data_IF_954698538568
#
_entry.id   IF_954698538568
#
_cell.length_a   1.000
_cell.length_b   1.000
_cell.length_c   1.000
_cell.angle_alpha   90.00
_cell.angle_beta   90.00
_cell.angle_gamma   90.00
#
_symmetry.space_group_name_H-M   'P 1'
#
loop_
_entity.id
_entity.type
_entity.pdbx_description
1 polymer ?
#
# COMPACT_ATOMS: atom_id res chain seq x y z
N UNK A 1 4.59 26.82 13.69
CA UNK A 1 3.31 27.03 13.55
C UNK A 1 2.47 26.10 12.93
N UNK A 2 2.79 25.94 11.14
CA UNK A 2 1.90 25.50 10.31
C UNK A 2 2.07 23.59 10.93
N UNK A 3 3.43 22.97 10.87
CA UNK A 3 2.66 21.94 11.23
C UNK A 3 2.73 21.20 12.13
N UNK A 4 2.40 21.89 13.26
CA UNK A 4 1.79 21.92 14.66
C UNK A 4 -0.18 21.89 14.05
N UNK A 5 -0.14 23.08 13.32
CA UNK A 5 -1.59 22.86 13.01
C UNK A 5 -2.10 21.85 12.16
N UNK A 6 -1.48 21.48 11.09
CA UNK A 6 -1.51 20.17 9.92
C UNK A 6 -1.56 19.20 11.15
N UNK A 7 -0.20 18.44 12.11
CA UNK A 7 -0.41 17.75 13.24
C UNK A 7 -2.17 17.52 13.63
N UNK A 8 -2.68 18.75 14.52
CA UNK A 8 -3.62 18.96 14.77
C UNK A 8 -5.04 18.72 14.21
N UNK A 9 -4.70 19.23 12.79
CA UNK A 9 -5.85 18.81 11.93
C UNK A 9 -6.42 17.69 11.74
N UNK A 10 -4.76 16.77 11.91
CA UNK A 10 -4.57 15.07 11.27
C UNK A 10 -5.02 14.28 12.43
N UNK A 11 -4.88 14.82 13.21
CA UNK A 11 -5.63 14.13 15.09
C UNK A 11 -6.91 14.93 15.29
N UNK A 12 -7.90 15.16 14.38
CA UNK A 12 -9.20 15.85 14.19
C UNK A 12 -9.35 16.86 15.19
N UNK A 13 -8.55 17.77 15.52
CA UNK A 13 -9.32 18.66 16.26
C UNK A 13 -9.69 20.02 15.46
N UNK A 14 -11.00 20.46 15.15
CA UNK A 14 -11.38 21.71 14.35
C UNK A 14 -11.10 23.10 15.81
N UNK A 15 -11.59 22.96 16.74
CA UNK A 15 -11.19 24.07 17.92
C UNK A 15 -9.75 23.84 18.39
N UNK A 16 -8.46 24.84 17.91
CA UNK A 16 -6.86 25.09 18.15
C UNK A 16 -7.00 25.98 18.89
N UNK A 17 -6.27 25.72 20.32
CA UNK A 17 -5.74 26.26 21.36
C UNK A 17 -4.38 27.06 20.95
N UNK A 18 -3.96 28.46 21.15
CA UNK A 18 -2.78 28.53 20.85
C UNK A 18 -1.61 27.44 21.68
N UNK A 19 -0.60 26.99 20.92
CA UNK A 19 0.55 26.64 21.20
C UNK A 19 1.29 26.98 22.30
N UNK A 20 1.35 27.94 22.61
CA UNK A 20 2.25 28.11 24.04
C UNK A 20 1.55 28.07 25.18
N UNK A 21 2.26 28.12 26.03
CA UNK A 21 1.78 27.02 27.57
C UNK A 21 1.05 28.70 28.10
N UNK A 22 1.71 29.23 28.18
CA UNK A 22 0.49 30.49 28.92
C UNK A 22 -0.52 31.08 28.43
N UNK A 23 -1.02 30.57 27.09
CA UNK A 23 -1.88 31.25 26.53
C UNK A 23 -2.77 30.52 26.21
N UNK A 24 -4.36 30.77 26.50
CA UNK A 24 -5.45 29.93 26.43
C UNK A 24 -6.14 30.44 25.46
N UNK A 25 -5.79 31.30 24.37
CA UNK A 25 -6.29 31.89 23.11
C UNK A 25 -6.57 31.04 22.38
N UNK A 26 -7.75 30.97 21.15
CA UNK A 26 -8.33 30.28 20.00
C UNK A 26 -7.20 30.81 19.02
N UNK A 27 -6.78 29.86 17.95
CA UNK A 27 -6.57 30.31 16.35
C UNK A 27 -7.84 30.44 15.81
N UNK A 28 -7.64 31.65 14.80
CA UNK A 28 -8.34 32.17 14.05
C UNK A 28 -8.52 30.94 13.30
N UNK A 29 -9.66 30.87 12.36
CA UNK A 29 -10.23 29.87 11.58
C UNK A 29 -9.51 30.17 10.22
N UNK A 30 -9.40 32.09 9.99
CA UNK A 30 -8.34 32.34 8.83
C UNK A 30 -6.88 32.03 8.38
N UNK A 31 -6.79 32.02 10.08
CA UNK A 31 -4.94 31.93 10.13
C UNK A 31 -4.99 29.85 10.09
N UNK A 32 -5.75 29.55 10.85
CA UNK A 32 -5.63 28.26 10.15
C UNK A 32 -5.97 27.94 8.86
N UNK A 33 -6.89 28.34 8.18
CA UNK A 33 -6.63 27.65 6.69
C UNK A 33 -5.58 28.16 5.88
N UNK A 34 -5.25 29.42 6.13
CA UNK A 34 -3.86 30.13 5.21
C UNK A 34 -2.70 28.86 5.66
N UNK A 35 -2.68 28.12 6.83
CA UNK A 35 -1.37 27.65 6.67
C UNK A 35 -1.82 25.61 6.53
N UNK A 36 -3.02 25.43 5.75
CA UNK A 36 -3.51 23.83 5.47
C UNK A 36 -3.41 23.77 3.98
N UNK A 37 -2.84 22.44 3.63
CA UNK A 37 -3.30 22.01 2.45
C UNK A 37 -4.52 22.12 1.66
N UNK A 38 -5.07 21.97 0.61
CA UNK A 38 -6.15 21.69 0.03
C UNK A 38 -6.72 20.08 0.91
N UNK A 39 -6.20 19.16 1.05
CA UNK A 39 -6.94 17.92 1.11
C UNK A 39 -6.50 17.94 3.07
N UNK A 40 -5.90 18.95 3.50
CA UNK A 40 -6.23 19.25 5.09
C UNK A 40 -7.42 20.00 5.50
N UNK A 41 -7.02 21.35 4.39
CA UNK A 41 -8.44 22.14 4.87
C UNK A 41 -9.73 21.35 4.55
N UNK A 42 -10.06 20.43 3.26
CA UNK A 42 -11.19 19.78 3.50
C UNK A 42 -11.62 18.89 4.49
N UNK A 43 -10.94 18.20 5.33
CA UNK A 43 -10.21 17.81 6.68
C UNK A 43 -10.99 18.88 7.53
N UNK A 44 -10.23 19.60 8.12
CA UNK A 44 -10.37 20.71 8.56
C UNK A 44 -11.97 21.55 8.57
N UNK A 45 -12.47 21.62 7.83
CA UNK A 45 -13.60 22.23 7.25
C UNK A 45 -14.77 20.79 8.12
N UNK A 46 -14.54 19.77 7.28
CA UNK A 46 -15.41 18.72 7.91
C UNK A 46 -15.61 18.40 9.31
N UNK A 47 -14.63 18.06 9.85
CA UNK A 47 -14.67 18.48 11.11
C UNK A 47 -14.56 19.70 12.60
N UNK A 48 -15.01 21.15 11.49
CA UNK A 48 -15.72 21.85 11.89
C UNK A 48 -16.96 21.66 11.94
N UNK A 49 -17.14 21.22 10.36
CA UNK A 49 -18.99 20.64 11.07
C UNK A 49 -19.42 19.96 11.44
N UNK A 50 -18.41 18.70 11.55
CA UNK A 50 -19.42 17.40 12.41
C UNK A 50 -19.05 18.05 13.84
N UNK A 51 -18.65 19.26 14.58
CA UNK A 51 -18.18 19.82 15.72
C UNK A 51 -19.93 20.67 16.02
N UNK A 52 -20.01 21.36 14.98
CA UNK A 52 -21.60 22.37 15.10
C UNK A 52 -22.96 21.28 14.58
N UNK A 53 -22.84 19.63 14.30
CA UNK A 53 -23.77 19.16 14.31
C UNK A 53 -24.36 18.25 15.73
N UNK A 54 -25.63 18.72 15.76
CA UNK A 54 -26.79 17.71 16.31
C UNK A 54 -26.50 16.52 16.70
N UNK A 55 -26.81 15.41 18.11
CA UNK A 55 -26.57 14.06 17.88
C UNK A 55 -27.70 13.52 17.20
N UNK A 56 -28.63 14.22 16.53
CA UNK A 56 -29.10 14.03 15.39
C UNK A 56 -28.92 13.88 13.96
N UNK A 57 -27.44 14.02 14.04
CA UNK A 57 -26.96 13.80 12.69
C UNK A 57 -25.91 13.16 12.60
N UNK A 58 -25.25 12.31 11.81
CA UNK A 58 -24.73 11.83 11.56
C UNK A 58 -23.87 12.10 10.09
N UNK A 59 -22.76 11.80 10.20
CA UNK A 59 -22.23 10.90 8.67
C UNK A 59 -21.73 9.75 8.31
N UNK A 60 -22.41 9.57 7.05
CA UNK A 60 -22.20 7.61 6.71
C UNK A 60 -20.64 7.53 6.78
N UNK A 61 -20.74 6.43 7.35
CA UNK A 61 -19.03 5.52 7.71
C UNK A 61 -18.59 5.22 6.61
N UNK A 62 -19.35 5.11 5.37
CA UNK A 62 -18.39 4.96 4.07
C UNK A 62 -18.08 6.09 2.74
N UNK A 63 -19.38 7.17 2.98
CA UNK A 63 -19.09 7.83 2.06
C UNK A 63 -18.98 9.60 2.71
N UNK A 64 -19.20 9.64 3.85
CA UNK A 64 -19.30 10.67 4.70
C UNK A 64 -20.16 11.88 4.56
N UNK A 65 -21.28 11.69 3.61
CA UNK A 65 -22.49 12.25 3.60
C UNK A 65 -23.19 12.44 4.68
N UNK A 66 -23.48 13.05 5.57
CA UNK A 66 -24.28 13.86 6.33
C UNK A 66 -25.89 13.15 6.53
N UNK A 67 -26.37 12.72 7.13
CA UNK A 67 -28.03 12.21 7.18
C UNK A 67 -28.19 12.37 9.09
N UNK A 68 -29.71 12.97 8.66
CA UNK A 68 -30.23 13.63 10.06
C UNK A 68 -31.51 12.38 10.02
N UNK A 69 -31.62 11.90 11.79
CA UNK A 69 -32.83 11.31 11.71
C UNK A 69 -34.16 12.16 12.70
N UNK A 70 -33.88 13.77 12.04
CA UNK A 70 -35.27 14.43 12.83
C UNK A 70 -36.06 14.38 11.07
N UNK A 71 -36.95 13.25 11.57
CA UNK A 71 -38.25 13.33 10.57
C UNK A 71 -38.66 12.02 10.20
N UNK A 72 -38.51 11.05 10.11
CA UNK A 72 -39.01 9.47 9.99
C UNK A 72 -40.16 9.50 11.21
N UNK A 73 -40.79 10.24 11.66
CA UNK A 73 -42.36 9.94 12.25
C UNK A 73 -43.61 9.91 11.52
N UNK A 74 -43.47 9.39 10.54
CA UNK A 74 -44.81 9.06 9.85
C UNK A 74 -44.75 7.61 8.86
N UNK A 75 -45.40 6.93 9.17
CA UNK A 75 -45.19 5.62 8.44
C UNK A 75 -44.53 4.84 8.47
N UNK A 76 -44.67 4.18 9.69
CA UNK A 76 -45.43 2.74 9.85
C UNK A 76 -45.20 2.14 11.28
N UNK A 77 -45.62 1.23 11.51
CA UNK A 77 -45.95 0.61 12.68
C UNK A 77 -44.96 -0.25 12.90
N UNK A 78 -43.69 -0.05 12.14
CA UNK A 78 -42.72 -1.35 12.64
C UNK A 78 -41.86 -1.42 13.80
N UNK A 79 -42.02 -1.98 14.90
CA UNK A 79 -41.33 -2.71 15.98
C UNK A 79 -39.73 -1.53 15.95
N UNK A 80 -39.57 -0.83 17.46
CA UNK A 80 -38.52 -0.15 17.87
C UNK A 80 -37.63 -0.03 17.26
N UNK A 81 -36.68 -1.71 16.95
CA UNK A 81 -35.74 -1.89 16.54
C UNK A 81 -35.09 -0.98 15.05
N UNK A 82 -36.31 -1.27 13.86
CA UNK A 82 -35.84 -0.22 12.77
C UNK A 82 -35.74 1.41 12.77
N UNK A 83 -36.29 1.41 13.61
CA UNK A 83 -36.16 3.21 13.86
C UNK A 83 -34.39 3.66 13.28
N UNK A 84 -33.34 2.66 14.12
CA UNK A 84 -32.74 3.35 13.61
C UNK A 84 -31.26 2.95 12.04
N UNK A 85 -32.24 2.13 11.25
CA UNK A 85 -31.79 1.69 9.99
C UNK A 85 -31.95 3.00 9.00
N UNK A 86 -30.70 3.18 8.79
CA UNK A 86 -30.63 4.07 7.49
C UNK A 86 -29.95 3.63 6.26
N UNK A 87 -30.16 3.82 5.22
CA UNK A 87 -29.47 3.39 3.78
C UNK A 87 -29.11 5.03 2.89
N UNK A 88 -27.76 4.94 3.04
CA UNK A 88 -27.34 5.91 2.68
C UNK A 88 -27.65 6.19 0.99
N UNK A 89 -28.34 8.05 0.25
CA UNK A 89 -28.60 8.08 -0.96
C UNK A 89 -27.53 8.08 -1.94
N UNK A 90 -25.95 8.25 -1.28
CA UNK A 90 -25.29 8.78 -2.17
C UNK A 90 -24.56 7.18 -2.50
N UNK A 91 -24.04 6.03 -1.41
CA UNK A 91 -23.46 5.02 -1.54
C UNK A 91 -24.17 3.94 -1.65
N UNK A 92 -25.83 3.64 -1.54
CA UNK A 92 -26.34 2.71 -1.15
C UNK A 92 -26.30 2.27 0.09
N UNK A 93 -25.15 2.24 1.28
CA UNK A 93 -24.38 2.04 2.15
C UNK A 93 -25.62 1.27 3.44
N UNK A 94 -26.22 0.70 4.14
CA UNK A 94 -27.08 0.00 4.96
C UNK A 94 -26.56 0.14 6.16
N UNK A 95 -26.87 0.64 7.10
CA UNK A 95 -26.03 1.41 8.81
C UNK A 95 -27.05 1.85 9.80
N UNK A 96 -26.47 1.53 10.95
CA UNK A 96 -27.14 1.73 12.28
C UNK A 96 -26.96 3.15 12.91
N UNK A 97 -27.75 3.62 13.04
CA UNK A 97 -27.71 5.39 13.49
C UNK A 97 -27.07 5.41 14.44
N UNK A 98 -27.10 4.73 15.39
CA UNK A 98 -26.70 4.50 17.20
C UNK A 98 -25.58 4.13 17.23
N UNK A 99 -25.12 2.94 16.95
CA UNK A 99 -23.64 2.36 16.73
C UNK A 99 -22.47 2.64 15.54
N UNK A 100 -23.18 3.25 14.42
CA UNK A 100 -22.30 4.21 13.66
C UNK A 100 -21.81 2.51 12.73
N UNK A 101 -22.57 1.11 12.94
CA UNK A 101 -21.67 -0.03 12.08
C UNK A 101 -23.10 -0.25 10.96
N UNK A 102 -22.48 -1.60 9.97
CA UNK A 102 -23.55 -2.20 9.41
C UNK A 102 -24.48 -2.44 9.83
N UNK A 103 -25.51 -2.01 9.29
CA UNK A 103 -26.76 -2.80 9.61
C UNK A 103 -27.54 -4.43 10.23
N UNK A 104 -27.35 -4.33 11.25
CA UNK A 104 -27.29 -5.70 12.17
C UNK A 104 -29.02 -6.06 12.84
N UNK A 105 -29.23 -6.99 12.01
CA UNK A 105 -31.04 -7.24 12.12
C UNK A 105 -31.06 -8.38 13.21
N UNK A 106 -32.01 -8.33 14.02
CA UNK A 106 -32.40 -9.08 15.32
C UNK A 106 -30.96 -9.22 16.33
N UNK A 107 -29.87 -8.10 16.37
CA UNK A 107 -28.94 -8.05 17.72
C UNK A 107 -29.01 -6.72 17.93
N UNK A 108 -28.92 -6.88 19.51
CA UNK A 108 -28.38 -5.46 19.79
C UNK A 108 -26.98 -4.83 19.18
N UNK A 109 -26.75 -3.13 19.66
CA UNK A 109 -25.56 -2.82 19.40
C UNK A 109 -24.47 -3.26 19.92
N UNK A 110 -24.50 -3.64 21.16
CA UNK A 110 -23.97 -4.17 22.08
C UNK A 110 -23.30 -5.39 21.98
N UNK A 111 -24.71 -6.35 21.65
CA UNK A 111 -24.04 -7.37 21.51
C UNK A 111 -23.14 -7.37 19.88
N UNK A 112 -23.67 -7.20 18.72
CA UNK A 112 -23.02 -6.77 17.51
C UNK A 112 -21.45 -6.20 18.03
N UNK A 113 -21.17 -4.96 18.66
CA UNK A 113 -19.37 -4.63 19.05
C UNK A 113 -18.50 -5.66 19.55
N UNK A 114 -19.66 -6.50 20.81
CA UNK A 114 -19.21 -7.51 21.30
C UNK A 114 -18.30 -8.40 19.93
N UNK A 115 -19.63 -8.96 19.11
CA UNK A 115 -18.89 -9.86 18.28
C UNK A 115 -18.25 -9.39 17.15
N UNK A 116 -18.27 -8.36 16.29
CA UNK A 116 -16.91 -7.98 16.26
C UNK A 116 -14.96 -7.45 16.61
N UNK A 117 -15.67 -7.17 18.15
CA UNK A 117 -14.22 -7.51 19.17
C UNK A 117 -13.83 -9.00 19.49
N UNK A 118 -14.81 -9.75 19.11
CA UNK A 118 -14.33 -11.29 19.31
C UNK A 118 -13.87 -11.59 17.91
N UNK A 119 -14.10 -11.18 17.11
CA UNK A 119 -13.89 -11.71 15.52
C UNK A 119 -12.33 -11.13 15.87
N UNK A 120 -12.39 -9.81 15.81
CA UNK A 120 -11.29 -9.02 15.26
C UNK A 120 -9.80 -9.69 16.40
N UNK A 121 -9.84 -10.38 17.58
CA UNK A 121 -9.19 -10.89 18.61
C UNK A 121 -8.99 -11.84 18.26
N UNK A 122 -10.13 -13.05 17.38
CA UNK A 122 -9.94 -14.42 16.92
C UNK A 122 -9.04 -14.45 15.96
N UNK A 123 -9.10 -13.12 14.60
CA UNK A 123 -8.19 -13.26 13.61
C UNK A 123 -7.03 -12.58 13.88
N UNK A 124 -6.75 -12.29 15.15
CA UNK A 124 -5.27 -11.82 15.36
C UNK A 124 -4.66 -13.07 16.05
N UNK A 125 -5.09 -13.92 17.17
CA UNK A 125 -4.64 -14.91 17.31
C UNK A 125 -3.60 -15.80 16.31
N UNK A 126 -2.87 -16.33 16.61
CA UNK A 126 -1.36 -17.28 16.29
C UNK A 126 -0.99 -18.55 16.81
N UNK A 127 -2.04 -19.50 16.18
CA UNK A 127 -2.23 -20.92 16.39
C UNK A 127 -1.42 -21.59 15.43
N UNK A 128 -0.12 -22.74 15.56
CA UNK A 128 0.80 -23.06 15.00
C UNK A 128 1.49 -22.06 14.41
N UNK A 129 1.74 -20.84 14.81
CA UNK A 129 2.91 -20.10 14.13
C UNK A 129 2.26 -18.89 12.82
N UNK A 130 0.64 -19.34 12.91
CA UNK A 130 0.19 -18.69 12.20
C UNK A 130 -1.06 -17.50 12.44
N UNK A 131 -1.22 -16.94 11.47
CA UNK A 131 -2.82 -16.02 12.57
C UNK A 131 -4.12 -16.76 11.82
N UNK A 132 -5.20 -16.96 12.72
CA UNK A 132 -6.29 -17.21 12.13
C UNK A 132 -6.85 -16.45 10.75
N UNK A 133 -6.63 -14.78 10.97
CA UNK A 133 -7.03 -14.45 9.86
C UNK A 133 -5.74 -13.53 9.37
N UNK A 134 -5.66 -13.46 7.91
CA UNK A 134 -4.96 -12.29 7.72
C UNK A 134 -5.74 -10.84 6.62
N UNK A 135 -4.87 -9.63 7.09
CA UNK A 135 -5.66 -8.84 6.60
C UNK A 135 -4.92 -8.45 5.41
N UNK A 136 -5.82 -8.03 3.88
CA UNK A 136 -4.87 -8.06 2.70
C UNK A 136 -4.45 -6.95 3.32
N UNK A 137 -3.07 -6.35 2.11
CA UNK A 137 -2.43 -5.49 2.24
C UNK A 137 -2.92 -4.05 1.67
N UNK A 138 -4.26 -4.28 0.73
CA UNK A 138 -4.68 -3.22 0.07
C UNK A 138 -5.89 -2.66 0.77
N UNK A 139 -7.01 -3.58 0.63
CA UNK A 139 -8.29 -3.64 1.05
C UNK A 139 -8.26 -3.49 2.61
N UNK A 140 -7.38 -4.11 3.15
CA UNK A 140 -7.86 -4.25 4.75
C UNK A 140 -8.71 -5.42 5.20
N UNK A 141 -9.63 -5.85 4.06
CA UNK A 141 -10.11 -7.03 4.62
C UNK A 141 -9.51 -7.94 5.58
N UNK A 142 -10.14 -9.50 6.40
CA UNK A 142 -9.57 -10.39 6.86
C UNK A 142 -10.67 -10.95 6.13
N UNK A 143 -9.68 -11.97 5.48
CA UNK A 143 -9.23 -13.17 4.70
C UNK A 143 -9.04 -14.16 5.93
N UNK A 144 -9.49 -15.39 5.86
CA UNK A 144 -9.11 -16.54 6.26
C UNK A 144 -8.68 -17.62 5.34
N UNK A 145 -7.95 -17.86 5.86
CA UNK A 145 -7.24 -19.30 4.84
C UNK A 145 -7.90 -20.87 5.07
N UNK A 146 -8.18 -21.74 4.34
CA UNK A 146 -9.30 -22.69 4.60
C UNK A 146 -8.04 -23.89 5.05
N UNK A 147 -7.41 -24.42 3.52
CA UNK A 147 -5.92 -24.99 3.39
C UNK A 147 -5.51 -24.54 1.95
N UNK A 148 -3.74 -25.02 1.64
CA UNK A 148 -2.91 -24.76 1.40
C UNK A 148 -1.93 -23.96 1.35
N UNK A 149 -1.72 -23.19 -0.19
CA UNK A 149 -0.33 -22.24 -0.27
C UNK A 149 -0.40 -21.02 0.19
N UNK A 150 0.46 -20.57 0.77
CA UNK A 150 0.86 -18.74 1.42
C UNK A 150 0.06 -17.90 0.28
N UNK A 151 0.48 -18.12 -1.06
CA UNK A 151 0.24 -17.00 -1.98
C UNK A 151 -1.18 -17.18 -2.19
N UNK A 152 -2.11 -16.07 -1.53
CA UNK A 152 -3.44 -15.58 -1.99
C UNK A 152 -3.96 -14.63 -2.76
N UNK A 153 -4.90 -14.62 -3.09
CA UNK A 153 -5.66 -13.37 -3.87
C UNK A 153 -6.62 -13.06 -3.36
N UNK A 154 -6.69 -11.71 -2.96
CA UNK A 154 -8.31 -10.69 -2.35
C UNK A 154 -9.02 -10.75 -3.28
N UNK A 155 -10.43 -11.04 -3.24
CA UNK A 155 -11.80 -11.64 -3.68
C UNK A 155 -12.04 -10.26 -4.16
N UNK A 156 -11.88 -9.06 -3.45
CA UNK A 156 -12.30 -7.75 -3.23
C UNK A 156 -12.05 -7.05 -4.12
N UNK A 157 -10.45 -6.72 -3.80
CA UNK A 157 -9.39 -6.04 -4.60
C UNK A 157 -8.58 -6.56 -5.72
N UNK A 158 -8.31 -7.94 -6.03
CA UNK A 158 -7.86 -9.02 -6.85
C UNK A 158 -6.28 -8.60 -6.53
N UNK A 159 -5.94 -8.13 -5.62
CA UNK A 159 -4.67 -8.30 -5.23
C UNK A 159 -4.28 -9.52 -4.74
N UNK A 160 -2.74 -9.70 -5.08
CA UNK A 160 -1.97 -11.07 -4.61
C UNK A 160 -1.39 -10.58 -3.43
N UNK A 161 -1.38 -11.41 -2.72
CA UNK A 161 0.08 -11.42 -1.32
C UNK A 161 0.01 -12.71 -0.66
N UNK A 162 1.27 -12.72 -0.06
CA UNK A 162 1.69 -13.28 1.20
C UNK A 162 0.64 -14.04 2.19
N UNK A 163 0.15 -14.84 2.90
CA UNK A 163 -0.73 -15.38 3.76
C UNK A 163 -0.15 -15.24 5.26
N UNK A 164 1.48 -15.51 5.14
CA UNK A 164 1.97 -15.90 6.41
C UNK A 164 2.42 -14.37 6.42
N UNK A 165 2.42 -13.55 5.80
CA UNK A 165 3.30 -11.98 6.19
C UNK A 165 2.88 -10.80 6.02
N UNK A 166 1.53 -11.12 5.16
CA UNK A 166 0.78 -9.94 5.02
C UNK A 166 0.61 -9.18 3.71
N UNK A 167 2.12 -8.99 3.04
CA UNK A 167 2.51 -8.50 2.28
C UNK A 167 2.27 -9.06 1.05
N UNK A 168 2.36 -7.79 -0.27
CA UNK A 168 1.68 -7.92 -1.42
C UNK A 168 3.00 -8.76 -2.27
N UNK A 169 2.75 -9.76 -3.36
CA UNK A 169 3.52 -9.73 -4.06
C UNK A 169 3.94 -8.59 -5.25
N UNK A 170 5.44 -9.12 -5.05
CA UNK A 170 6.02 -7.71 -5.95
C UNK A 170 7.10 -8.71 -6.56
N UNK A 171 6.70 -8.62 -7.60
CA UNK A 171 7.75 -8.97 -9.03
C UNK A 171 8.79 -8.20 -9.27
N UNK A 172 9.81 -8.08 -8.33
CA UNK A 172 11.31 -7.37 -9.07
C UNK A 172 11.83 -7.50 -9.56
N UNK A 173 12.22 -7.70 -10.64
CA UNK A 173 13.20 -8.63 -11.19
C UNK A 173 14.60 -9.25 -11.10
N UNK A 174 15.16 -7.65 -10.35
CA UNK A 174 15.92 -7.47 -9.40
C UNK A 174 16.38 -7.56 -8.23
N UNK A 175 14.56 -7.15 -7.08
CA UNK A 175 15.61 -7.66 -5.55
C UNK A 175 14.44 -9.07 -5.88
N UNK A 176 14.17 -9.99 -6.78
CA UNK A 176 13.75 -11.16 -6.38
C UNK A 176 12.48 -11.52 -5.96
N UNK A 177 11.73 -12.71 -5.95
CA UNK A 177 10.39 -12.95 -5.72
C UNK A 177 10.48 -12.91 -4.35
N UNK A 178 8.99 -13.43 -4.02
CA UNK A 178 8.74 -13.10 -2.35
C UNK A 178 9.22 -14.72 -1.63
N UNK A 179 9.03 -15.71 -2.36
CA UNK A 179 8.90 -16.67 -1.89
C UNK A 179 10.20 -17.57 -1.93
N UNK A 180 11.88 -16.78 -2.38
CA UNK A 180 12.75 -17.44 -2.07
C UNK A 180 13.61 -16.39 -0.56
N UNK A 181 14.40 -17.53 -0.25
CA UNK A 181 14.68 -17.54 1.04
C UNK A 181 15.76 -15.88 0.76
N UNK A 182 16.61 -15.54 -0.14
CA UNK A 182 17.76 -14.80 0.19
C UNK A 182 17.15 -13.05 -0.79
N UNK A 183 16.07 -13.43 -1.01
CA UNK A 183 15.31 -11.97 -1.76
C UNK A 183 15.18 -11.10 -1.16
N UNK A 184 15.70 -10.02 -1.39
CA UNK A 184 15.67 -9.13 -0.66
C UNK A 184 14.13 -8.28 0.24
N UNK A 185 12.98 -8.26 -0.39
CA UNK A 185 11.69 -8.40 -0.48
C UNK A 185 10.85 -9.59 0.07
N UNK A 186 11.82 -10.49 0.30
CA UNK A 186 11.38 -12.13 0.66
C UNK A 186 10.24 -11.99 1.72
N UNK A 187 9.78 -13.15 2.63
CA UNK A 187 8.55 -13.50 3.10
C UNK A 187 9.55 -13.59 4.69
N UNK A 188 9.18 -12.93 5.70
CA UNK A 188 9.80 -12.14 6.54
C UNK A 188 10.10 -14.15 7.56
N UNK A 189 8.54 -14.57 8.03
CA UNK A 189 8.81 -16.22 8.48
C UNK A 189 9.10 -17.18 7.84
N UNK A 190 9.77 -17.11 6.33
CA UNK A 190 10.53 -17.89 5.52
C UNK A 190 12.04 -18.60 5.66
N UNK A 191 12.42 -17.17 5.94
CA UNK A 191 14.24 -16.91 6.50
C UNK A 191 14.54 -16.67 7.72
N UNK A 192 14.91 -17.09 8.90
CA UNK A 192 15.91 -16.90 10.13
C UNK A 192 14.47 -16.10 11.11
N UNK A 193 13.00 -16.88 10.96
CA UNK A 193 11.82 -16.06 11.65
C UNK A 193 12.38 -15.98 12.81
N UNK A 194 13.26 -16.56 14.05
CA UNK A 194 13.80 -16.07 15.22
C UNK A 194 14.80 -15.25 15.29
N UNK A 195 15.24 -14.95 14.37
CA UNK A 195 16.37 -14.18 14.41
C UNK A 195 16.69 -12.95 13.03
N UNK A 196 15.58 -11.54 13.59
CA UNK A 196 15.02 -10.64 12.49
C UNK A 196 16.24 -9.75 12.69
N UNK A 197 17.30 -9.43 13.16
CA UNK A 197 18.67 -8.68 12.98
C UNK A 197 19.17 -9.28 11.65
N UNK A 198 19.43 -10.49 12.13
CA UNK A 198 20.58 -11.65 11.13
C UNK A 198 19.49 -11.21 9.60
N UNK A 199 18.17 -12.03 9.56
CA UNK A 199 17.91 -11.49 8.35
C UNK A 199 17.65 -10.41 7.88
N UNK A 200 17.72 -9.27 8.55
CA UNK A 200 18.13 -7.95 7.88
C UNK A 200 19.20 -7.44 7.11
N UNK A 201 20.31 -8.37 8.24
CA UNK A 201 21.60 -8.09 7.72
C UNK A 201 22.02 -8.70 6.37
N UNK A 202 22.02 -9.87 6.45
CA UNK A 202 22.07 -10.76 5.40
C UNK A 202 21.34 -10.75 4.17
N UNK A 203 19.27 -9.45 3.91
CA UNK A 203 19.01 -9.27 3.14
C UNK A 203 19.64 -8.17 2.43
N UNK A 204 19.66 -6.92 3.10
CA UNK A 204 20.74 -5.75 3.55
C UNK A 204 21.98 -6.08 2.52
N UNK A 205 22.78 -6.73 2.94
CA UNK A 205 24.11 -7.40 2.64
C UNK A 205 23.77 -7.21 0.72
N UNK A 206 22.79 -8.41 0.88
CA UNK A 206 22.68 -8.92 -0.91
C UNK A 206 22.09 -8.01 -1.45
N UNK A 207 20.92 -6.61 -1.32
CA UNK A 207 20.76 -5.49 -1.69
C UNK A 207 21.96 -4.81 -2.10
N UNK A 208 23.29 -4.80 -1.04
CA UNK A 208 23.84 -3.98 -1.82
C UNK A 208 24.94 -4.45 -2.67
N UNK A 209 25.06 -6.11 -2.57
CA UNK A 209 26.09 -6.34 -3.62
C UNK A 209 25.02 -6.50 -4.97
N UNK A 210 24.12 -6.66 -4.84
CA UNK A 210 23.38 -6.33 -6.38
C UNK A 210 23.32 -5.08 -6.86
N UNK A 211 22.90 -3.97 -5.72
CA UNK A 211 23.19 -2.57 -6.11
C UNK A 211 24.52 -2.38 -7.08
N UNK A 212 25.59 -2.66 -6.38
CA UNK A 212 26.92 -2.41 -6.74
C UNK A 212 27.45 -3.04 -7.60
N UNK A 213 27.36 -4.39 -7.68
CA UNK A 213 27.53 -5.71 -9.00
C UNK A 213 27.05 -5.02 -10.38
N UNK A 214 25.38 -4.77 -10.49
CA UNK A 214 24.88 -4.42 -11.87
C UNK A 214 25.58 -3.44 -12.33
N UNK A 215 25.71 -2.30 -11.89
CA UNK A 215 26.30 -0.84 -13.06
C UNK A 215 27.73 -1.22 -13.21
N UNK A 216 28.67 -1.66 -12.13
CA UNK A 216 29.84 -2.24 -12.69
C UNK A 216 29.72 -3.26 -14.20
N UNK A 217 29.16 -4.38 -13.68
CA UNK A 217 28.68 -5.05 -14.95
C UNK A 217 27.81 -4.49 -16.45
N UNK A 218 27.18 -3.81 -16.41
CA UNK A 218 26.57 -3.04 -17.46
C UNK A 218 27.81 -1.95 -17.84
N UNK A 219 28.91 -1.17 -17.26
CA UNK A 219 30.31 -0.85 -17.54
C UNK A 219 30.89 -1.53 -18.07
N UNK A 220 30.85 -3.27 -17.71
CA UNK A 220 31.63 -3.87 -18.45
C UNK A 220 31.79 -4.15 -19.56
N UNK A 221 30.29 -4.76 -19.64
CA UNK A 221 29.42 -5.32 -20.71
C UNK A 221 29.88 -3.42 -22.20
N UNK A 222 29.25 -2.42 -21.51
CA UNK A 222 29.59 -1.58 -22.30
C UNK A 222 30.73 -1.49 -23.03
N UNK A 223 32.06 -1.03 -22.29
CA UNK A 223 33.43 -1.40 -22.64
C UNK A 223 33.70 -2.39 -23.51
N UNK A 224 33.41 -3.55 -23.33
CA UNK A 224 33.63 -4.82 -24.48
C UNK A 224 32.96 -4.62 -25.38
N UNK A 225 32.08 -4.27 -25.21
CA UNK A 225 31.18 -4.18 -26.68
C UNK A 225 31.96 -2.74 -27.70
N UNK A 226 32.24 -1.84 -26.95
CA UNK A 226 33.52 -0.59 -27.72
C UNK A 226 34.06 -1.10 -28.47
N UNK A 227 34.54 -1.94 -27.46
CA UNK A 227 36.87 -2.75 -27.97
C UNK A 227 36.10 -3.24 -28.66
N UNK A 228 34.85 -4.31 -29.01
CA UNK A 228 34.65 -5.24 -29.72
C UNK A 228 33.96 -4.58 -31.95
N UNK A 229 33.26 -3.33 -31.32
CA UNK A 229 33.25 -2.26 -32.51
C UNK A 229 34.27 -1.76 -33.00
N UNK A 230 35.69 -1.48 -32.49
CA UNK A 230 36.59 -0.58 -32.47
C UNK A 230 37.47 -1.63 -33.50
N UNK A 231 37.75 -3.14 -32.62
CA UNK A 231 38.53 -4.24 -33.33
C UNK A 231 37.83 -4.30 -34.36
N UNK A 232 36.67 -4.44 -35.01
CA UNK A 232 35.69 -5.14 -36.05
C UNK A 232 35.94 -3.70 -36.90
N UNK A 233 36.01 -2.37 -37.06
CA UNK A 233 36.28 -1.42 -37.58
C UNK A 233 37.49 -1.27 -38.29
N UNK A 234 38.93 -2.06 -37.79
CA UNK A 234 40.17 -2.00 -38.03
C UNK A 234 40.60 -3.36 -38.44
N UNK A 235 40.29 -4.28 -38.22
CA UNK A 235 40.34 -5.17 -38.41
C UNK A 235 39.76 -6.06 -39.78
N UNK A 236 38.24 -5.39 -40.24
CA UNK A 236 38.02 -6.00 -41.45
C UNK A 236 38.15 -4.80 -42.60
N UNK A 237 38.83 -3.93 -42.51
CA UNK A 237 39.22 -3.22 -43.50
C UNK A 237 40.66 -3.29 -43.90
N UNK A 238 41.22 -4.31 -42.81
CA UNK A 238 42.99 -4.52 -42.81
C UNK A 238 42.56 -6.35 -43.77
N UNK A 239 42.02 -6.93 -43.08
CA UNK A 239 41.32 -8.10 -43.82
C UNK A 239 41.20 -8.21 -45.14
N UNK A 240 39.81 -7.49 -45.46
CA UNK A 240 39.28 -6.86 -46.73
C UNK A 240 41.03 -6.53 -47.83
N UNK A 241 41.63 -5.98 -47.25
CA UNK A 241 42.75 -5.27 -47.92
C UNK A 241 43.68 -6.69 -48.35
N UNK A 242 43.89 -7.13 -47.16
CA UNK A 242 44.62 -8.08 -47.17
C UNK A 242 44.30 -9.50 -48.48
N UNK A 243 43.19 -9.68 -48.10
CA UNK A 243 42.30 -10.57 -48.79
C UNK A 243 42.49 -10.30 -50.54
N UNK A 244 42.20 -8.82 -50.38
CA UNK A 244 42.25 -8.45 -52.05
C UNK A 244 43.68 -8.45 -52.86
N UNK A 245 44.69 -8.33 -51.94
CA UNK A 245 45.84 -8.77 -52.26
C UNK A 245 46.41 -9.79 -52.46
N UNK A 246 46.07 -10.61 -52.20
CA UNK A 246 46.21 -11.85 -51.66
C UNK A 246 45.50 -12.44 -52.93
N UNK A 247 44.57 -12.61 -53.94
CA UNK A 247 43.85 -12.85 -54.53
C UNK A 247 44.70 -12.30 -56.43
N UNK A 248 45.00 -10.81 -55.84
CA UNK A 248 45.87 -10.61 -57.23
C UNK A 248 47.47 -11.27 -57.32
N UNK A 249 48.11 -11.71 -56.24
CA UNK A 249 49.05 -12.26 -56.45
C UNK A 249 48.55 -13.42 -57.01
N UNK A 250 47.71 -14.55 -56.50
CA UNK A 250 47.22 -15.81 -57.15
C UNK A 250 46.73 -15.63 -58.31
N UNK A 251 46.57 -14.21 -59.17
CA UNK A 251 46.26 -14.07 -60.46
C UNK A 251 47.48 -13.27 -61.35
N UNK A 252 48.35 -12.85 -60.87
CA UNK A 252 49.61 -13.01 -61.34
C UNK A 252 50.40 -14.14 -61.86
N UNK A 253 50.22 -14.77 -61.02
CA UNK A 253 51.38 -16.39 -61.00
C UNK A 253 50.76 -17.26 -62.15
N UNK A 254 49.43 -16.90 -62.91
CA UNK A 254 48.61 -18.30 -64.12
C UNK A 254 49.42 -17.57 -65.36
N UNK A 255 49.88 -16.83 -65.80
CA UNK A 255 50.26 -16.19 -66.76
C UNK A 255 51.93 -16.05 -67.26
N UNK A 256 52.49 -16.92 -66.16
CA UNK A 256 53.82 -16.85 -66.28
C UNK A 256 54.05 -18.58 -66.43
N UNK A 257 53.18 -19.48 -67.35
CA UNK A 257 53.85 -20.56 -68.07
C UNK A 257 53.48 -20.61 -69.72
#
# INVERSE_FOLDING_TARGET
VQIWVSFKVHVGRAHLVCPITECSGYLEESLVISYLTSEELAKYKYFLELSRLDSSTKPCPQCSLFTSLKGRSQQTSIKSEHKYKIQCTNCQFVWCFKCHAPWHEGLKCRDYRKGDKLLRHWASVIEHGQRNAQKCPRCKIHIQRTEGCDHMTCTQCNTNFCYRCGEKYRHLRFFGDHTSNLSVFGCKYRYLPEKPHLRRLVRGSVCMSKVLVAPVVIVLVVVVGALALVIGLFALPIYYICKRRRKRSQGSGRWLC
#
